data_IF_776003202702
#
_entry.id   IF_776003202702
#
_cell.length_a   1.000
_cell.length_b   1.000
_cell.length_c   1.000
_cell.angle_alpha   90.00
_cell.angle_beta   90.00
_cell.angle_gamma   90.00
#
_symmetry.space_group_name_H-M   'P 1'
#
loop_
_entity.id
_entity.type
_entity.pdbx_description
1 polymer ?
#
# COMPACT_ATOMS: atom_id res chain seq x y z
N UNK A 1 -21.12 -2.07 15.06
CA UNK A 1 -20.57 -3.80 14.54
C UNK A 1 -21.50 -3.95 13.31
N UNK A 2 -20.50 -3.06 12.40
CA UNK A 2 -21.38 -3.45 10.79
C UNK A 2 -20.60 -4.28 10.32
N UNK A 3 -21.58 -5.82 9.48
CA UNK A 3 -21.37 -6.55 9.30
C UNK A 3 -21.86 -7.21 8.61
N UNK A 4 -21.35 -7.27 6.75
CA UNK A 4 -22.33 -7.05 5.56
C UNK A 4 -21.25 -7.48 4.70
N UNK A 5 -21.88 -9.00 4.41
CA UNK A 5 -21.19 -9.66 3.54
C UNK A 5 -19.40 -9.75 3.69
N UNK A 6 -18.85 -9.53 3.24
CA UNK A 6 -17.31 -9.39 3.02
C UNK A 6 -16.91 -8.19 3.65
N UNK A 7 -17.67 -7.24 3.74
CA UNK A 7 -17.43 -5.74 4.68
C UNK A 7 -17.52 -5.72 6.12
N UNK A 8 -16.71 -5.32 7.17
CA UNK A 8 -16.96 -5.10 8.28
C UNK A 8 -16.17 -4.01 8.79
N UNK A 9 -16.57 -3.27 9.89
CA UNK A 9 -15.84 -2.68 11.05
C UNK A 9 -14.74 -2.99 12.06
N UNK A 10 -14.66 -4.30 12.33
CA UNK A 10 -13.97 -5.08 13.76
C UNK A 10 -12.98 -6.20 13.11
N UNK A 11 -12.76 -6.19 11.69
CA UNK A 11 -12.01 -7.18 11.67
C UNK A 11 -11.50 -7.10 10.27
N UNK A 12 -9.92 -7.64 10.73
CA UNK A 12 -9.29 -7.27 9.18
C UNK A 12 -9.29 -8.53 9.03
N UNK A 13 -9.46 -8.18 7.46
CA UNK A 13 -9.28 -9.93 6.81
C UNK A 13 -8.31 -10.63 7.07
N UNK A 14 -7.77 -11.86 6.82
CA UNK A 14 -5.98 -12.44 7.42
C UNK A 14 -5.99 -12.27 6.02
N UNK A 15 -4.31 -12.33 6.12
CA UNK A 15 -3.54 -12.12 4.74
C UNK A 15 -3.23 -13.47 4.34
N UNK A 16 -3.57 -13.88 3.24
CA UNK A 16 -3.48 -15.53 2.55
C UNK A 16 -2.01 -14.95 1.97
N UNK A 17 -0.47 -15.12 2.25
CA UNK A 17 0.85 -15.06 1.64
C UNK A 17 1.32 -16.49 2.35
N UNK A 18 1.42 -17.04 1.28
CA UNK A 18 2.55 -18.48 1.93
C UNK A 18 3.85 -18.20 1.58
N UNK A 19 5.15 -17.73 2.25
CA UNK A 19 6.36 -17.30 2.17
C UNK A 19 6.90 -18.56 1.44
N UNK A 20 6.80 -20.09 1.29
CA UNK A 20 7.25 -20.56 0.78
C UNK A 20 8.79 -21.37 1.35
N UNK A 21 9.97 -20.95 0.23
CA UNK A 21 11.20 -21.29 0.37
C UNK A 21 11.79 -19.49 0.80
N UNK A 22 10.91 -18.91 0.97
CA UNK A 22 11.61 -17.57 1.12
C UNK A 22 10.83 -17.09 2.80
N UNK A 23 10.48 -17.98 3.77
CA UNK A 23 10.11 -17.81 5.11
C UNK A 23 11.07 -17.23 5.76
N UNK A 24 12.05 -17.70 6.06
CA UNK A 24 13.19 -16.79 6.67
C UNK A 24 13.33 -15.71 6.59
N UNK A 25 12.64 -14.53 5.15
CA UNK A 25 12.92 -12.88 4.96
C UNK A 25 11.76 -12.49 6.13
N UNK A 26 10.58 -13.37 6.78
CA UNK A 26 9.60 -12.22 6.38
C UNK A 26 9.36 -12.30 8.45
N UNK A 27 8.60 -11.51 9.10
CA UNK A 27 8.13 -11.41 10.07
C UNK A 27 7.04 -11.22 10.53
N UNK A 28 5.83 -12.19 10.42
CA UNK A 28 4.53 -12.15 10.49
C UNK A 28 3.85 -12.01 11.44
N UNK A 29 2.57 -11.41 11.87
CA UNK A 29 2.05 -11.46 12.96
C UNK A 29 0.63 -12.65 12.72
N UNK A 30 0.33 -12.97 13.62
CA UNK A 30 -0.94 -14.11 13.87
C UNK A 30 -1.87 -13.74 12.76
N UNK A 31 -1.82 -12.89 11.96
CA UNK A 31 -2.81 -12.57 11.13
C UNK A 31 -2.03 -12.69 9.95
N UNK A 32 -1.23 -12.88 9.42
CA UNK A 32 -0.23 -12.85 7.93
C UNK A 32 0.35 -11.50 7.63
N UNK A 33 0.22 -10.35 8.55
CA UNK A 33 0.68 -9.16 8.09
C UNK A 33 2.17 -8.46 8.31
N UNK A 34 2.85 -7.86 7.97
CA UNK A 34 4.24 -7.80 8.10
C UNK A 34 3.99 -6.44 9.43
N UNK A 35 3.90 -6.68 10.39
CA UNK A 35 3.57 -5.83 11.44
C UNK A 35 3.85 -6.62 12.77
N UNK A 36 3.59 -5.65 14.05
CA UNK A 36 3.62 -6.18 15.21
C UNK A 36 1.84 -6.67 15.38
N UNK A 37 1.79 -7.74 16.47
CA UNK A 37 0.25 -7.88 16.99
C UNK A 37 -0.55 -6.93 17.42
N UNK A 38 -1.80 -6.52 17.33
CA UNK A 38 -3.05 -5.74 17.63
C UNK A 38 -3.80 -6.43 18.97
N UNK A 39 -3.55 -7.64 19.17
CA UNK A 39 -4.45 -7.79 20.19
C UNK A 39 -4.71 -7.08 21.33
N UNK A 40 -3.70 -6.21 21.95
CA UNK A 40 -3.75 -5.37 22.79
C UNK A 40 -3.49 -4.17 22.20
N UNK A 41 -3.86 -2.83 21.99
CA UNK A 41 -3.39 -1.35 21.14
C UNK A 41 -2.48 -0.77 21.95
N UNK A 42 -1.51 -0.72 21.97
CA UNK A 42 -0.24 -0.48 22.75
C UNK A 42 -0.50 1.51 22.91
N UNK A 43 -0.87 2.03 23.73
CA UNK A 43 -1.03 3.74 24.48
C UNK A 43 0.08 4.80 23.61
N UNK A 44 -0.32 6.13 23.44
CA UNK A 44 0.88 6.82 23.39
C UNK A 44 0.93 7.67 22.28
N UNK A 45 0.56 6.83 21.12
CA UNK A 45 1.40 7.20 18.87
C UNK A 45 -0.19 7.16 18.58
N UNK A 46 -0.11 7.95 17.32
CA UNK A 46 -1.26 8.13 16.30
C UNK A 46 -0.66 6.73 15.55
N UNK A 47 -1.71 6.01 14.53
CA UNK A 47 -1.49 4.68 14.12
C UNK A 47 -1.55 5.12 12.40
N UNK A 48 -0.43 4.71 11.65
CA UNK A 48 -0.40 4.90 10.71
C UNK A 48 -0.52 3.35 9.72
N UNK A 49 -2.07 3.71 9.09
CA UNK A 49 -2.02 2.36 8.60
C UNK A 49 -1.14 2.34 6.92
N UNK A 50 -0.19 1.67 6.38
CA UNK A 50 0.25 1.68 5.26
C UNK A 50 -0.61 0.50 4.32
N UNK A 51 -1.18 0.28 3.18
CA UNK A 51 -1.66 -0.80 2.50
C UNK A 51 -1.07 -0.58 1.07
N UNK A 52 -1.16 -1.62 0.53
CA UNK A 52 -0.50 -2.00 -0.89
C UNK A 52 -1.20 -3.82 -1.25
N UNK A 53 -0.61 -3.69 -2.29
CA UNK A 53 0.10 -5.29 -2.68
C UNK A 53 0.98 -6.13 -2.04
N UNK A 54 1.45 -6.70 -3.16
CA UNK A 54 2.95 -7.29 -3.10
C UNK A 54 4.35 -6.74 -2.41
N UNK A 55 4.02 -5.84 -3.34
CA UNK A 55 5.17 -4.27 -3.65
C UNK A 55 5.33 -3.33 -1.82
N UNK A 56 3.95 -3.41 -1.47
CA UNK A 56 3.70 -2.92 -0.38
C UNK A 56 3.91 -3.89 1.02
N UNK A 57 3.95 -4.74 0.92
CA UNK A 57 4.35 -5.94 1.59
C UNK A 57 5.81 -6.18 1.99
N UNK A 58 6.51 -6.13 0.44
CA UNK A 58 7.94 -6.18 0.29
C UNK A 58 7.94 -7.75 0.32
N UNK A 59 7.43 -8.52 -1.18
CA UNK A 59 7.91 -9.48 -1.47
C UNK A 59 9.36 -9.97 -1.82
N UNK A 60 9.54 -11.10 -1.85
CA UNK A 60 10.93 -11.15 -1.74
C UNK A 60 12.40 -10.43 -1.14
N UNK A 61 11.86 -9.68 0.01
CA UNK A 61 12.75 -8.67 0.36
C UNK A 61 12.86 -8.89 1.67
N UNK A 62 13.70 -8.76 2.72
CA UNK A 62 13.63 -8.74 4.13
C UNK A 62 13.06 -7.79 4.95
N UNK A 63 12.90 -8.08 6.02
CA UNK A 63 11.94 -7.06 7.18
C UNK A 63 12.58 -5.48 7.23
N UNK A 64 13.42 -5.99 6.92
CA UNK A 64 14.55 -4.08 6.82
C UNK A 64 14.79 -3.55 5.30
N UNK A 65 14.21 -4.51 4.13
CA UNK A 65 14.67 -3.64 2.97
C UNK A 65 13.55 -3.45 2.11
N UNK A 66 12.23 -3.73 2.63
CA UNK A 66 11.21 -2.69 2.07
C UNK A 66 10.46 -1.46 2.25
N UNK A 67 10.15 -0.77 1.75
CA UNK A 67 9.94 0.48 1.70
C UNK A 67 9.17 1.07 2.74
N UNK A 68 7.97 0.27 3.35
CA UNK A 68 7.78 0.43 4.47
C UNK A 68 8.61 0.58 5.82
N UNK A 69 9.22 -0.51 5.74
CA UNK A 69 10.34 -0.81 6.97
C UNK A 69 10.87 0.48 6.88
N UNK A 70 11.86 1.21 5.99
CA UNK A 70 11.99 2.78 5.60
C UNK A 70 11.53 3.79 6.02
N UNK A 71 10.10 3.77 5.68
CA UNK A 71 8.83 5.12 6.07
C UNK A 71 8.61 4.62 7.34
N UNK A 72 8.72 3.38 7.50
CA UNK A 72 8.60 3.26 9.56
C UNK A 72 9.41 3.91 10.41
N UNK A 73 10.96 4.16 10.38
CA UNK A 73 11.40 5.08 11.02
C UNK A 73 11.70 6.18 11.25
N UNK A 74 10.41 7.22 10.21
CA UNK A 74 9.81 8.70 10.41
C UNK A 74 9.51 8.54 11.39
N UNK A 75 9.65 9.59 12.15
CA UNK A 75 8.88 10.20 13.42
C UNK A 75 8.22 9.30 14.83
N UNK A 76 8.73 8.16 14.58
CA UNK A 76 9.09 7.17 15.77
C UNK A 76 8.55 7.19 17.10
N UNK A 77 8.66 8.76 17.83
CA UNK A 77 8.29 9.41 19.18
C UNK A 77 6.60 9.31 19.02
N UNK A 78 5.94 9.92 18.05
CA UNK A 78 4.40 10.25 17.75
C UNK A 78 3.78 9.25 16.54
N UNK A 79 4.57 8.39 15.90
CA UNK A 79 3.57 7.76 15.11
C UNK A 79 4.20 6.46 15.15
N UNK A 80 2.76 5.01 14.89
CA UNK A 80 3.07 3.91 15.06
C UNK A 80 2.82 3.45 13.78
N UNK A 81 3.75 2.67 13.01
CA UNK A 81 3.25 1.92 11.60
C UNK A 81 3.22 0.65 11.45
N UNK A 82 1.63 0.35 10.60
CA UNK A 82 1.14 -0.73 10.37
C UNK A 82 1.00 -1.43 9.30
N UNK A 83 1.95 -2.18 8.78
CA UNK A 83 1.58 -2.79 7.17
C UNK A 83 0.76 -3.76 7.35
N UNK A 84 -0.89 -2.95 6.80
CA UNK A 84 -1.50 -4.02 5.98
C UNK A 84 -1.35 -4.42 4.75
N UNK A 85 -0.54 -4.14 3.81
CA UNK A 85 -0.22 -4.47 2.70
C UNK A 85 -0.33 -6.12 2.50
N UNK A 86 -0.85 -6.37 1.61
CA UNK A 86 -1.43 -7.71 0.68
C UNK A 86 -0.89 -8.18 -0.20
N UNK A 87 0.15 -9.24 -0.54
CA UNK A 87 0.58 -10.10 -1.87
C UNK A 87 -1.01 -10.46 -2.69
N UNK A 88 -0.90 -9.73 -3.71
CA UNK A 88 -2.12 -9.82 -4.97
C UNK A 88 -3.04 -8.84 -4.45
N UNK A 89 -2.97 -8.35 -3.50
CA UNK A 89 -4.41 -7.31 -3.43
C UNK A 89 -5.08 -5.91 -4.41
N UNK A 90 -5.88 -6.19 -4.84
CA UNK A 90 -6.33 -4.85 -5.44
C UNK A 90 -7.10 -3.95 -4.97
N UNK A 91 -7.48 -2.95 -5.31
CA UNK A 91 -7.85 -1.69 -4.82
C UNK A 91 -9.48 -1.72 -3.69
N UNK A 92 -10.16 -3.02 -4.43
CA UNK A 92 -11.04 -3.18 -3.75
C UNK A 92 -11.13 -3.41 -2.52
N UNK A 93 -10.18 -4.44 -2.35
CA UNK A 93 -9.54 -5.26 -1.22
C UNK A 93 -8.69 -4.44 -0.21
N UNK A 94 -7.49 -3.20 -0.55
CA UNK A 94 -7.38 -2.67 0.07
C UNK A 94 -7.80 -1.48 0.77
N UNK A 95 -9.83 -1.29 0.18
CA UNK A 95 -10.40 -0.25 0.52
C UNK A 95 -11.11 -1.07 1.72
N UNK A 96 -11.13 -2.41 1.09
CA UNK A 96 -11.84 -3.29 2.62
C UNK A 96 -11.15 -3.50 3.62
N UNK A 97 -9.91 -3.46 3.97
CA UNK A 97 -8.64 -3.88 4.71
C UNK A 97 -9.23 -2.62 5.59
N UNK A 98 -9.10 -1.35 5.10
CA UNK A 98 -8.64 -0.19 5.45
C UNK A 98 -10.09 -0.01 6.58
N UNK A 99 -11.25 0.23 6.13
CA UNK A 99 -12.75 -0.28 6.69
C UNK A 99 -12.78 -0.82 8.02
N UNK A 100 -11.93 -2.75 7.89
CA UNK A 100 -12.02 -3.77 8.82
C UNK A 100 -10.84 -3.20 10.02
N UNK A 101 -10.19 -2.07 9.46
CA UNK A 101 -8.99 -1.30 10.26
C UNK A 101 -9.57 -0.69 11.36
N UNK A 102 -10.42 -0.33 11.33
CA UNK A 102 -11.32 0.89 11.87
C UNK A 102 -11.41 1.30 13.36
N UNK A 103 -11.93 -0.33 13.95
CA UNK A 103 -12.15 -0.36 14.91
C UNK A 103 -11.14 -1.12 15.77
N UNK A 104 -10.22 -1.55 14.95
CA UNK A 104 -9.37 -2.62 15.36
C UNK A 104 -8.21 -1.54 15.81
N UNK A 105 -7.53 -0.69 14.84
CA UNK A 105 -5.95 -0.20 14.48
C UNK A 105 -6.85 1.33 14.96
N UNK A 106 -7.60 1.70 14.35
CA UNK A 106 -7.95 3.41 14.71
C UNK A 106 -7.19 3.96 14.25
N UNK A 107 -7.20 4.06 12.52
CA UNK A 107 -5.77 4.55 11.54
C UNK A 107 -6.44 6.46 11.96
N UNK A 108 -5.41 7.09 12.34
CA UNK A 108 -4.95 8.44 11.68
C UNK A 108 -4.47 8.73 10.96
N UNK A 109 -3.75 8.20 10.54
CA UNK A 109 -3.23 8.83 9.16
C UNK A 109 -2.92 7.09 8.43
N UNK A 110 -3.70 7.34 7.07
CA UNK A 110 -3.70 6.52 5.86
C UNK A 110 -2.66 6.70 4.62
N UNK A 111 -1.44 5.47 4.06
CA UNK A 111 -0.77 5.37 3.56
C UNK A 111 -0.91 4.25 2.19
N UNK A 112 -1.61 5.25 1.14
CA UNK A 112 -1.83 4.00 0.21
C UNK A 112 -1.10 3.64 -1.15
N UNK A 113 -0.45 2.52 -1.34
CA UNK A 113 0.07 2.57 -2.19
C UNK A 113 -0.78 1.91 -3.52
N UNK A 114 -1.31 2.47 -4.54
CA UNK A 114 -2.01 1.43 -5.42
C UNK A 114 -1.44 0.56 -5.92
N UNK A 115 -2.40 -0.61 -6.79
CA UNK A 115 -1.62 -1.87 -7.49
C UNK A 115 -2.02 -0.81 -8.59
N UNK A 116 -1.81 -1.99 -9.89
CA UNK A 116 -1.99 -1.63 -10.96
C UNK A 116 -3.71 -2.04 -10.86
N UNK A 117 -4.33 -1.03 -11.86
CA UNK A 117 -5.78 -0.04 -11.45
C UNK A 117 -6.34 -1.57 -12.02
N UNK A 118 -6.17 -2.54 -12.56
CA UNK A 118 -6.98 -3.52 -14.05
C UNK A 118 -7.20 -4.50 -13.09
N UNK A 119 -6.47 -4.52 -11.76
CA UNK A 119 -6.65 -5.82 -10.70
C UNK A 119 -8.09 -5.15 -9.65
N UNK A 120 -9.25 -6.07 -9.67
CA UNK A 120 -10.56 -6.27 -9.27
C UNK A 120 -10.79 -7.12 -8.28
N UNK A 121 -11.51 -6.73 -7.17
CA UNK A 121 -12.14 -8.18 -6.46
C UNK A 121 -13.18 -8.57 -7.08
N UNK A 122 -13.33 -9.93 -7.67
CA UNK A 122 -14.23 -10.50 -7.73
C UNK A 122 -15.20 -11.02 -6.13
N UNK A 123 -16.37 -11.04 -6.13
CA UNK A 123 -17.01 -10.95 -5.20
C UNK A 123 -18.33 -12.13 -4.94
N UNK A 124 -17.67 -13.36 -4.43
CA UNK A 124 -18.27 -14.67 -4.91
C UNK A 124 -18.66 -15.25 -3.62
N UNK A 125 -18.40 -16.61 -2.99
CA UNK A 125 -18.58 -16.76 -1.94
C UNK A 125 -17.30 -16.69 -0.74
N UNK A 126 -16.25 -16.11 -1.66
CA UNK A 126 -15.28 -15.34 -0.74
C UNK A 126 -14.08 -14.52 -1.95
N UNK A 127 -13.96 -13.25 -1.22
CA UNK A 127 -13.19 -12.50 -2.14
C UNK A 127 -11.96 -12.87 -2.48
N UNK A 128 -12.30 -12.51 -4.39
CA UNK A 128 -10.73 -13.01 -4.84
C UNK A 128 -10.71 -11.68 -5.40
N UNK A 129 -9.38 -11.48 -5.44
CA UNK A 129 -8.45 -10.33 -6.00
C UNK A 129 -7.98 -10.65 -7.24
N UNK A 130 -8.43 -10.32 -8.31
CA UNK A 130 -7.76 -11.39 -10.03
C UNK A 130 -7.13 -9.83 -10.80
N UNK A 131 -6.80 -10.68 -11.88
CA UNK A 131 -6.03 -9.78 -12.85
C UNK A 131 -6.61 -9.54 -13.37
N UNK A 132 -6.56 -8.33 -14.70
CA UNK A 132 -7.49 -8.08 -15.74
C UNK A 132 -7.64 -8.77 -16.81
N UNK A 133 -6.50 -9.88 -16.60
CA UNK A 133 -6.34 -11.03 -17.86
C UNK A 133 -7.54 -12.41 -17.11
N UNK A 134 -7.92 -12.35 -16.13
CA UNK A 134 -9.08 -13.32 -15.93
C UNK A 134 -10.25 -13.12 -17.07
N UNK A 135 -11.08 -14.03 -16.82
CA UNK A 135 -12.08 -13.99 -18.08
C UNK A 135 -13.42 -13.73 -17.67
N UNK A 136 -13.60 -13.14 -16.33
CA UNK A 136 -14.66 -12.20 -16.01
C UNK A 136 -14.25 -10.45 -15.96
N UNK A 137 -13.01 -10.21 -15.76
CA UNK A 137 -12.69 -8.79 -16.27
C UNK A 137 -12.10 -8.67 -17.34
N UNK A 138 -11.53 -9.71 -18.32
CA UNK A 138 -11.30 -9.39 -19.65
C UNK A 138 -11.73 -8.42 -20.42
N UNK A 139 -13.17 -8.46 -20.09
CA UNK A 139 -14.05 -7.63 -21.12
C UNK A 139 -14.42 -5.85 -20.19
N UNK A 140 -13.76 -5.56 -19.42
CA UNK A 140 -13.58 -4.50 -19.25
C UNK A 140 -12.81 -3.73 -19.34
N UNK A 141 -12.74 -2.35 -19.69
CA UNK A 141 -11.59 -1.57 -20.74
C UNK A 141 -11.47 -0.28 -19.57
N UNK A 142 -10.62 0.60 -19.73
CA UNK A 142 -9.43 1.62 -19.06
C UNK A 142 -10.69 2.43 -18.61
N UNK A 143 -11.55 2.72 -19.02
CA UNK A 143 -12.61 3.52 -18.47
C UNK A 143 -13.62 3.35 -17.56
N UNK A 144 -13.86 1.73 -17.39
CA UNK A 144 -14.28 1.10 -15.90
C UNK A 144 -13.44 0.98 -14.98
N UNK A 145 -11.86 0.94 -15.68
CA UNK A 145 -11.03 0.76 -14.25
C UNK A 145 -10.65 2.14 -14.06
N UNK A 146 -9.73 3.16 -14.40
CA UNK A 146 -10.09 3.95 -14.06
C UNK A 146 -11.67 4.61 -12.84
N UNK A 147 -12.68 4.27 -13.29
CA UNK A 147 -13.89 4.68 -12.32
C UNK A 147 -13.52 4.04 -11.17
N UNK A 148 -13.25 2.64 -10.94
CA UNK A 148 -13.42 1.84 -10.09
C UNK A 148 -12.09 1.95 -9.47
N UNK A 149 -11.18 2.92 -10.03
CA UNK A 149 -9.59 3.39 -9.25
C UNK A 149 -10.42 4.65 -7.65
N UNK A 150 -11.09 5.92 -9.00
CA UNK A 150 -11.58 6.77 -8.43
C UNK A 150 -12.72 6.47 -7.03
N UNK A 151 -13.54 5.42 -7.36
CA UNK A 151 -14.65 5.04 -6.51
C UNK A 151 -13.72 4.58 -5.46
N UNK A 152 -12.59 3.58 -5.71
CA UNK A 152 -11.71 3.23 -4.18
C UNK A 152 -11.15 4.29 -3.54
N UNK A 153 -10.95 5.75 -4.20
CA UNK A 153 -10.16 7.04 -3.48
C UNK A 153 -10.87 7.77 -2.66
N UNK A 154 -12.41 7.11 -3.25
CA UNK A 154 -13.60 8.07 -2.86
C UNK A 154 -14.02 7.45 -1.23
N UNK A 155 -14.14 6.13 -1.32
CA UNK A 155 -13.95 5.70 -0.24
C UNK A 155 -13.04 5.99 0.82
N UNK A 156 -11.87 5.84 0.53
CA UNK A 156 -10.73 6.77 1.30
C UNK A 156 -10.55 7.74 2.23
N UNK A 157 -11.33 8.98 1.37
CA UNK A 157 -11.43 10.43 0.99
C UNK A 157 -12.23 10.38 2.41
N UNK A 158 -13.74 9.62 2.25
CA UNK A 158 -14.94 9.46 3.02
C UNK A 158 -14.38 8.56 4.69
N UNK A 159 -13.48 7.78 4.23
CA UNK A 159 -13.21 7.32 5.58
C UNK A 159 -12.48 8.35 6.65
N UNK A 160 -11.32 9.35 5.75
CA UNK A 160 -10.47 10.57 6.32
C UNK A 160 -11.35 11.57 6.68
N UNK A 161 -12.46 11.88 6.38
CA UNK A 161 -13.25 12.80 6.46
C UNK A 161 -14.22 12.01 7.94
N UNK A 162 -14.66 11.22 7.69
CA UNK A 162 -15.43 11.09 8.88
C UNK A 162 -14.22 10.60 10.37
N UNK A 163 -13.13 10.28 10.03
CA UNK A 163 -12.37 9.65 11.10
C UNK A 163 -11.25 10.53 11.63
N UNK A 164 -11.48 11.80 10.88
CA UNK A 164 -10.40 13.14 10.82
C UNK A 164 -9.19 12.49 10.82
N UNK A 165 -8.70 11.41 9.93
CA UNK A 165 -7.74 10.87 9.31
C UNK A 165 -7.23 12.05 7.96
N UNK A 166 -5.91 11.78 8.20
CA UNK A 166 -5.13 11.79 6.91
C UNK A 166 -4.62 10.62 5.60
N UNK A 167 -4.53 11.15 4.50
CA UNK A 167 -4.45 10.38 3.57
C UNK A 167 -3.41 10.78 2.76
N UNK A 168 -2.56 9.63 2.12
CA UNK A 168 -1.80 9.74 1.27
C UNK A 168 -1.18 8.58 0.15
N UNK A 169 -1.69 8.90 -1.34
CA UNK A 169 -1.78 8.38 -2.22
C UNK A 169 -0.87 8.14 -3.02
N UNK A 170 -0.23 6.99 -3.35
CA UNK A 170 1.75 6.23 -4.26
C UNK A 170 1.07 5.22 -4.87
N UNK A 171 1.95 4.80 -5.90
CA UNK A 171 1.54 3.76 -6.82
C UNK A 171 2.66 2.62 -6.58
N UNK A 172 2.11 1.43 -6.83
CA UNK A 172 3.18 0.55 -7.21
C UNK A 172 3.84 0.52 -8.28
N UNK A 173 3.42 0.25 -9.32
CA UNK A 173 3.52 0.15 -10.99
C UNK A 173 3.51 1.12 -11.78
N UNK A 174 1.97 1.58 -12.47
CA UNK A 174 1.87 2.47 -12.88
C UNK A 174 1.24 3.61 -11.87
N UNK A 175 1.17 4.47 -12.60
CA UNK A 175 1.16 6.27 -12.03
C UNK A 175 -0.61 6.85 -12.79
N UNK A 176 -1.59 7.02 -11.37
CA UNK A 176 -2.85 7.21 -11.48
C UNK A 176 -3.09 8.76 -11.15
N UNK A 177 -1.20 9.48 -10.82
CA UNK A 177 -1.93 10.52 -9.83
C UNK A 177 -2.81 11.59 -10.68
N UNK A 178 -2.74 12.16 -12.03
CA UNK A 178 -3.66 12.67 -12.62
C UNK A 178 -5.25 13.04 -12.87
N UNK A 179 -5.51 11.66 -12.24
CA UNK A 179 -7.01 11.71 -12.14
C UNK A 179 -7.50 12.37 -10.76
N UNK A 180 -6.34 12.66 -9.54
CA UNK A 180 -7.02 13.25 -8.43
C UNK A 180 -6.13 14.03 -8.04
N UNK A 181 -5.29 14.59 -8.22
CA UNK A 181 -4.21 15.72 -7.89
C UNK A 181 -4.71 17.12 -8.06
N UNK A 182 -5.78 17.12 -9.14
CA UNK A 182 -6.51 18.55 -9.19
C UNK A 182 -7.64 18.55 -8.01
N UNK A 183 -7.74 17.54 -7.30
CA UNK A 183 -8.78 17.84 -5.86
C UNK A 183 -8.05 18.33 -4.75
N UNK A 184 -8.58 19.47 -4.39
CA UNK A 184 -7.82 20.23 -3.76
C UNK A 184 -7.94 19.48 -2.19
N UNK A 185 -6.95 19.46 -1.24
CA UNK A 185 -6.80 18.93 0.07
C UNK A 185 -6.12 16.89 -0.58
N UNK A 186 -6.39 16.64 -1.22
CA UNK A 186 -5.59 15.25 -1.53
C UNK A 186 -4.08 15.52 -1.69
N UNK A 187 -3.51 14.47 -1.01
CA UNK A 187 -2.34 14.19 -0.70
C UNK A 187 -1.71 13.19 -1.87
N UNK A 188 -1.20 13.01 -3.04
CA UNK A 188 -0.55 11.94 -3.72
C UNK A 188 0.27 12.48 -4.60
N UNK A 189 1.46 11.66 -4.34
CA UNK A 189 2.50 11.56 -5.16
C UNK A 189 2.72 11.52 -6.41
N UNK A 190 3.38 12.43 -7.14
CA UNK A 190 3.23 12.82 -8.39
C UNK A 190 4.65 11.98 -9.01
N UNK A 191 4.27 11.08 -10.36
CA UNK A 191 5.44 11.11 -11.37
C UNK A 191 6.24 9.88 -10.69
N UNK A 192 6.17 9.29 -9.34
CA UNK A 192 6.90 8.42 -9.01
C UNK A 192 6.29 7.02 -8.42
N UNK A 193 6.84 5.87 -9.16
CA UNK A 193 5.95 4.60 -8.14
C UNK A 193 7.38 4.26 -8.02
N UNK A 194 6.81 2.81 -7.12
CA UNK A 194 7.76 1.66 -6.87
C UNK A 194 8.74 1.53 -7.70
N UNK A 195 8.34 1.24 -9.23
CA UNK A 195 8.60 1.07 -10.24
C UNK A 195 9.64 1.44 -11.04
N UNK A 196 9.24 2.90 -10.90
CA UNK A 196 10.25 3.65 -11.63
C UNK A 196 11.02 4.38 -11.16
N UNK A 197 11.57 4.22 -9.34
CA UNK A 197 12.53 4.93 -8.86
C UNK A 197 13.46 4.47 -9.02
N UNK A 198 14.02 3.67 -9.90
CA UNK A 198 15.28 2.69 -10.20
C UNK A 198 14.66 2.15 -11.24
N UNK A 199 16.38 2.20 -12.29
CA UNK A 199 17.66 3.01 -11.92
C UNK A 199 16.98 4.43 -12.25
N UNK A 200 17.32 5.59 -11.78
CA UNK A 200 17.20 6.83 -12.05
C UNK A 200 18.48 7.99 -12.35
N UNK A 201 18.38 8.74 -12.47
CA UNK A 201 19.50 9.75 -13.32
C UNK A 201 18.98 11.12 -12.29
N UNK A 202 20.61 11.27 -11.36
CA UNK A 202 20.85 12.39 -10.89
C UNK A 202 21.01 13.63 -11.56
N UNK A 203 20.36 14.58 -11.89
CA UNK A 203 20.36 15.76 -12.61
C UNK A 203 21.89 16.53 -11.94
N UNK A 204 21.95 16.74 -10.80
CA UNK A 204 23.01 17.61 -9.67
C UNK A 204 24.21 17.33 -10.50
N UNK A 205 24.78 16.06 -10.67
CA UNK A 205 25.96 15.29 -10.71
C UNK A 205 26.24 14.84 -11.67
N UNK A 206 25.88 14.88 -13.09
CA UNK A 206 25.90 14.45 -14.61
C UNK A 206 26.70 12.79 -14.25
N UNK A 207 27.01 12.29 -13.01
CA UNK A 207 28.06 11.09 -12.99
C UNK A 207 27.92 9.58 -12.57
N UNK A 208 26.22 9.87 -11.98
CA UNK A 208 25.76 8.66 -11.31
C UNK A 208 24.53 8.10 -12.30
N UNK A 209 24.77 7.25 -13.01
CA UNK A 209 24.26 6.13 -13.88
C UNK A 209 24.00 5.26 -13.11
N UNK A 210 23.15 4.86 -12.57
CA UNK A 210 23.18 3.57 -11.55
C UNK A 210 22.21 2.27 -12.48
N UNK A 211 22.37 1.42 -13.44
CA UNK A 211 22.43 1.01 -14.30
C UNK A 211 21.68 -0.73 -13.90
N UNK A 212 22.34 -1.03 -12.97
CA UNK A 212 22.21 -2.22 -12.29
C UNK A 212 20.78 -2.37 -12.38
N UNK A 213 20.03 -3.91 -12.40
CA UNK A 213 19.07 -3.73 -12.04
C UNK A 213 18.78 -4.31 -10.86
N UNK A 214 17.43 -3.93 -10.04
CA UNK A 214 17.79 -4.07 -8.65
C UNK A 214 16.23 -4.95 -8.85
N UNK A 215 16.36 -6.15 -8.39
CA UNK A 215 15.29 -6.91 -8.54
C UNK A 215 15.31 -7.62 -6.73
N UNK A 216 14.07 -8.14 -6.15
CA UNK A 216 14.09 -8.99 -5.17
C UNK A 216 14.53 -10.53 -5.11
N UNK A 217 14.56 -11.17 -4.64
CA UNK A 217 15.31 -12.21 -4.43
C UNK A 217 14.29 -13.64 -4.81
N UNK A 218 13.04 -13.23 -5.25
CA UNK A 218 12.15 -13.96 -5.79
C UNK A 218 12.36 -13.90 -7.26
N UNK A 219 13.14 -13.05 -7.87
CA UNK A 219 13.26 -12.58 -9.35
C UNK A 219 12.15 -11.82 -10.15
N UNK A 220 10.98 -11.95 -9.34
CA UNK A 220 9.78 -10.65 -9.85
C UNK A 220 9.69 -9.25 -9.23
N UNK A 221 9.62 -9.04 -8.11
CA UNK A 221 9.80 -7.97 -7.29
C UNK A 221 11.02 -7.36 -7.89
N UNK A 222 10.36 -6.00 -7.40
CA UNK A 222 11.26 -4.46 -7.46
C UNK A 222 12.49 -4.72 -6.00
N UNK A 223 13.33 -4.84 -6.26
CA UNK A 223 14.79 -5.35 -5.40
C UNK A 223 14.81 -3.51 -4.52
N UNK A 224 15.92 -3.89 -3.45
CA UNK A 224 16.05 -2.54 -2.09
C UNK A 224 16.51 -1.30 -2.82
N UNK A 225 16.85 -0.91 -3.46
CA UNK A 225 16.69 0.31 -4.08
C UNK A 225 15.68 1.09 -4.92
N UNK A 226 14.92 0.42 -5.86
CA UNK A 226 13.13 0.75 -5.78
C UNK A 226 12.41 1.03 -4.48
N UNK A 227 12.98 0.41 -3.67
CA UNK A 227 11.80 0.60 -1.74
C UNK A 227 12.86 1.72 -1.42
N UNK A 228 14.25 1.80 -0.78
CA UNK A 228 14.58 3.35 -0.34
C UNK A 228 14.86 4.05 -1.11
N UNK A 229 14.60 4.55 -2.68
CA UNK A 229 14.60 5.70 -3.69
C UNK A 229 13.48 6.19 -3.23
N UNK A 230 11.85 5.13 -3.46
CA UNK A 230 10.62 5.79 -3.32
C UNK A 230 10.48 6.17 -1.86
N UNK A 231 11.06 5.68 -1.20
CA UNK A 231 10.50 6.20 0.35
C UNK A 231 11.90 7.34 0.38
N UNK A 232 12.45 7.58 -0.22
CA UNK A 232 13.67 9.13 0.21
C UNK A 232 12.44 10.15 -0.47
N UNK A 233 11.94 9.79 -1.36
CA UNK A 233 10.89 10.78 -2.41
C UNK A 233 9.72 10.99 -1.65
N UNK A 234 9.59 9.77 -1.47
CA UNK A 234 8.22 10.12 -0.46
C UNK A 234 8.09 11.02 1.19
N UNK A 235 9.24 11.03 1.62
CA UNK A 235 9.35 11.22 2.80
C UNK A 235 9.67 12.94 2.51
N UNK A 236 10.66 13.40 1.05
CA UNK A 236 10.88 14.71 1.19
C UNK A 236 9.35 15.27 0.82
N UNK A 237 9.06 14.94 0.01
CA UNK A 237 7.50 15.35 -0.31
C UNK A 237 6.46 15.47 0.96
N UNK A 238 6.35 14.30 1.66
CA UNK A 238 5.11 14.13 2.81
C UNK A 238 5.68 14.17 3.98
N UNK A 239 6.93 14.01 4.42
CA UNK A 239 7.28 13.88 5.69
C UNK A 239 7.34 15.10 6.56
N UNK A 240 6.98 16.38 6.43
CA UNK A 240 6.28 16.99 7.01
C UNK A 240 5.14 17.69 7.18
N UNK A 241 4.30 16.91 6.69
CA UNK A 241 2.80 16.38 6.79
C UNK A 241 2.24 14.79 8.03
N UNK A 242 3.82 13.88 7.44
CA UNK A 242 3.11 12.78 8.64
C UNK A 242 3.66 13.21 9.78
N UNK A 243 2.69 13.40 10.61
CA UNK A 243 3.13 14.15 11.83
C UNK A 243 2.14 14.04 13.02
#
# INVERSE_FOLDING_TARGET
MIDLGHFNDRNIPPSVFDPGEHADLYRLNSQGYRCAEWSTMPAGKKNVVVLGCSHTFGEGLAEHEHWVHYLSQHNTKRLRYWNLAQPGASADRIVRTLWGSEQVIDPKIVVICWPVWSRREILDVEPISAHGDHEELARLNDTRDKNNFLMNVFWVEKYAEKNHAQTFHCFAQEDYHRHIEHVAGINVMPTHTISNCWPYWHKVHNTVYEDEPSVARDGKHFGVEHHKRFTELFLERFGSKLK
#
